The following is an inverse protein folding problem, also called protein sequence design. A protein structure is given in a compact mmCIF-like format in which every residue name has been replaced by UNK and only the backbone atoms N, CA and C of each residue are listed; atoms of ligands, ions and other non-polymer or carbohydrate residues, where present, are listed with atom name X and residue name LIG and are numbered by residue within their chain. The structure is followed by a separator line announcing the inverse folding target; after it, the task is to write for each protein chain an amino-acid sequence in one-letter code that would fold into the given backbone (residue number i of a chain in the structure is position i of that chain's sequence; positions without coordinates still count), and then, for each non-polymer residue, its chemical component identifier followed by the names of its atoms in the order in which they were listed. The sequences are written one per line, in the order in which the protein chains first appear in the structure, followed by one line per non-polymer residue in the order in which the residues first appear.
data_IF_336551377350
#
_entry.id   IF_336551377350
#
_cell.length_a   1.000
_cell.length_b   1.000
_cell.length_c   1.000
_cell.angle_alpha   90.00
_cell.angle_beta   90.00
_cell.angle_gamma   90.00
#
_symmetry.space_group_name_H-M   'P 1'
#
loop_
_entity.id
_entity.type
_entity.pdbx_description
1 polymer ?
#
# COMPACT_ATOMS: atom_id res chain seq x y z
N UNK A 1 25.17 0.14 -38.85
CA UNK A 1 25.09 0.08 -37.41
C UNK A 1 23.71 -0.05 -37.38
N UNK A 2 23.13 -1.14 -36.33
CA UNK A 2 21.53 -0.99 -35.71
C UNK A 2 21.37 -0.22 -34.28
N UNK A 3 20.88 0.81 -34.94
CA UNK A 3 20.56 2.28 -33.78
C UNK A 3 19.13 1.44 -33.02
N UNK A 4 19.81 0.74 -32.11
CA UNK A 4 18.43 0.07 -31.16
C UNK A 4 17.93 1.25 -30.25
N UNK A 5 16.80 1.96 -31.05
CA UNK A 5 16.11 2.80 -30.19
C UNK A 5 15.85 2.44 -28.93
N UNK A 6 15.74 3.09 -27.65
CA UNK A 6 15.44 2.59 -26.52
C UNK A 6 14.11 3.45 -26.56
N UNK A 7 12.99 2.07 -26.16
CA UNK A 7 11.80 2.86 -26.36
C UNK A 7 11.37 2.60 -24.47
N UNK A 8 11.06 4.24 -24.00
CA UNK A 8 11.11 4.18 -22.68
C UNK A 8 9.22 3.34 -22.33
N UNK A 9 9.35 2.29 -21.89
CA UNK A 9 8.39 1.89 -22.06
C UNK A 9 7.67 2.53 -20.84
N UNK A 10 6.59 3.54 -20.62
CA UNK A 10 5.77 4.21 -19.64
C UNK A 10 5.07 3.34 -19.37
N UNK A 11 5.03 2.57 -18.22
CA UNK A 11 3.46 2.02 -17.78
C UNK A 11 2.76 2.73 -17.76
N UNK A 12 1.62 2.69 -18.52
CA UNK A 12 0.15 3.53 -18.27
C UNK A 12 -0.04 2.79 -17.29
N UNK A 13 0.33 1.76 -16.76
CA UNK A 13 -0.77 0.94 -15.65
C UNK A 13 -0.05 1.89 -14.22
N UNK A 14 1.40 2.23 -13.96
CA UNK A 14 2.01 2.58 -13.14
C UNK A 14 1.43 3.41 -12.02
N UNK A 15 0.36 3.80 -12.59
CA UNK A 15 -0.51 4.48 -11.60
C UNK A 15 -1.84 4.14 -11.10
N UNK A 16 -2.23 3.25 -11.28
CA UNK A 16 -3.98 2.56 -11.00
C UNK A 16 -3.28 1.00 -10.34
N UNK A 17 -2.82 0.77 -9.82
CA UNK A 17 -2.75 -0.42 -8.74
C UNK A 17 -4.12 -0.21 -8.15
N UNK A 18 -4.84 -1.43 -7.97
CA UNK A 18 -6.25 -1.22 -7.70
C UNK A 18 -5.62 -1.43 -5.97
N UNK A 19 -6.81 -1.15 -5.32
CA UNK A 19 -6.42 -0.84 -4.20
C UNK A 19 -6.28 -2.16 -3.09
N UNK A 20 -6.84 -3.18 -3.89
CA UNK A 20 -7.02 -5.04 -3.65
C UNK A 20 -4.93 -4.99 -3.57
N UNK A 21 -5.08 -4.87 -5.08
CA UNK A 21 -3.22 -5.29 -5.27
C UNK A 21 -2.30 -4.77 -4.14
N UNK A 22 -2.87 -3.31 -4.03
CA UNK A 22 -1.92 -2.30 -3.08
C UNK A 22 -2.17 -3.33 -1.61
N UNK A 23 -3.34 -3.20 -1.26
CA UNK A 23 -3.80 -4.44 0.24
C UNK A 23 -2.95 -5.56 0.29
N UNK A 24 -2.65 -6.37 -1.14
CA UNK A 24 -2.11 -7.73 -1.27
C UNK A 24 -0.60 -7.77 -0.87
N UNK A 25 -0.03 -6.42 -1.59
CA UNK A 25 1.52 -6.35 -1.68
C UNK A 25 1.95 -5.80 -0.42
N UNK A 26 1.32 -5.00 0.42
CA UNK A 26 1.48 -4.16 1.82
C UNK A 26 1.89 -5.72 2.67
N UNK A 27 0.71 -6.40 2.82
CA UNK A 27 0.50 -7.67 3.72
C UNK A 27 1.42 -8.53 3.35
N UNK A 28 2.12 -8.56 1.80
CA UNK A 28 2.55 -9.56 1.59
C UNK A 28 4.54 -8.99 2.19
N UNK A 29 4.36 -7.88 2.10
CA UNK A 29 5.70 -7.21 2.92
C UNK A 29 5.58 -7.48 4.64
N UNK A 30 4.84 -7.31 4.97
CA UNK A 30 4.58 -7.90 6.67
C UNK A 30 4.99 -9.56 6.68
N UNK A 31 4.48 -10.09 6.19
CA UNK A 31 4.40 -11.58 5.99
C UNK A 31 5.72 -12.07 5.88
N UNK A 32 6.29 -11.40 5.18
CA UNK A 32 8.20 -11.46 4.70
C UNK A 32 8.50 -11.34 6.16
N UNK A 33 8.43 -9.93 6.46
CA UNK A 33 9.07 -9.62 7.85
C UNK A 33 8.67 -10.56 9.05
N UNK A 34 7.83 -11.72 8.76
CA UNK A 34 7.47 -12.51 9.81
C UNK A 34 6.26 -11.59 11.10
N UNK A 35 5.59 -10.51 9.93
CA UNK A 35 4.81 -10.23 10.93
C UNK A 35 3.62 -10.65 10.29
N UNK A 36 2.55 -10.12 11.21
CA UNK A 36 1.08 -10.72 10.62
C UNK A 36 0.13 -9.32 10.47
N UNK A 37 -0.62 -9.43 9.99
CA UNK A 37 -1.49 -8.66 8.96
C UNK A 37 -2.98 -9.25 9.63
N UNK A 38 -3.60 -8.10 10.65
CA UNK A 38 -5.62 -8.27 11.13
C UNK A 38 -6.29 -7.91 10.14
N UNK A 39 -7.22 -8.18 10.34
CA UNK A 39 -8.40 -7.39 9.57
C UNK A 39 -8.71 -6.26 9.86
N UNK A 40 -8.58 -5.62 10.90
CA UNK A 40 -8.47 -4.27 11.27
C UNK A 40 -7.33 -3.63 10.28
N UNK A 41 -6.30 -4.55 10.33
CA UNK A 41 -5.10 -3.50 9.40
C UNK A 41 -5.50 -3.44 8.18
N UNK A 42 -5.73 -4.32 7.67
CA UNK A 42 -6.58 -4.61 5.80
C UNK A 42 -7.80 -3.15 6.03
N UNK A 43 -8.45 -2.77 7.16
CA UNK A 43 -9.27 -1.77 7.04
C UNK A 43 -8.97 -0.28 7.28
N UNK A 44 -7.61 -1.00 8.12
CA UNK A 44 -7.16 0.84 8.38
C UNK A 44 -6.32 1.45 6.93
N UNK A 45 -5.94 0.32 5.88
CA UNK A 45 -5.35 0.53 4.82
C UNK A 45 -6.22 0.83 3.78
N UNK A 46 -7.38 -0.16 3.31
CA UNK A 46 -8.37 0.35 2.47
C UNK A 46 -8.88 1.95 2.71
N UNK A 47 -9.58 2.53 4.49
CA UNK A 47 -9.82 3.66 4.54
C UNK A 47 -8.79 4.61 3.66
N UNK A 48 -6.92 4.27 4.30
CA UNK A 48 -5.96 5.38 3.71
C UNK A 48 -6.25 5.47 2.55
N UNK A 49 -6.38 3.94 1.44
CA UNK A 49 -6.50 4.19 0.12
C UNK A 49 -7.43 4.36 -1.14
N UNK A 50 -8.67 4.77 -0.07
CA UNK A 50 -9.73 4.86 -0.61
C UNK A 50 -9.50 6.54 -0.22
N UNK A 51 -8.98 6.99 0.60
CA UNK A 51 -9.26 8.36 0.82
C UNK A 51 -10.09 8.92 2.12
N UNK A 52 -10.93 8.30 2.88
CA UNK A 52 -11.60 8.21 3.79
C UNK A 52 -11.01 8.84 5.26
N UNK A 53 -9.54 8.44 5.23
CA UNK A 53 -8.81 8.66 6.19
C UNK A 53 -7.40 9.18 5.68
N UNK A 54 -6.56 9.75 6.37
CA UNK A 54 -5.00 10.05 6.41
C UNK A 54 -4.08 8.96 7.23
N UNK A 55 -3.18 8.71 6.60
CA UNK A 55 -2.66 7.57 7.42
C UNK A 55 -2.14 8.22 8.63
N UNK A 56 -1.81 9.58 9.00
CA UNK A 56 -1.68 10.21 10.72
C UNK A 56 -2.45 9.81 10.94
N UNK A 57 -4.04 10.03 10.52
CA UNK A 57 -4.96 9.65 11.11
C UNK A 57 -5.07 8.38 11.70
N UNK A 58 -4.72 7.30 11.30
CA UNK A 58 -5.22 6.01 11.46
C UNK A 58 -3.98 5.54 12.25
N UNK A 59 -2.65 6.34 12.03
CA UNK A 59 -1.88 6.06 12.90
C UNK A 59 -2.09 6.58 14.71
N UNK A 60 -2.60 8.07 14.57
CA UNK A 60 -2.99 8.41 15.74
C UNK A 60 -3.88 7.99 16.69
N UNK A 61 -5.07 6.97 15.63
CA UNK A 61 -5.90 5.94 16.12
C UNK A 61 -5.23 4.80 17.19
N UNK A 62 -4.37 4.02 16.48
CA UNK A 62 -3.33 3.08 17.04
C UNK A 62 -2.68 3.46 18.03
N UNK A 63 -2.01 4.89 18.24
CA UNK A 63 -1.06 4.93 19.05
C UNK A 63 -1.96 5.29 20.33
N UNK A 64 -3.46 5.86 20.23
CA UNK A 64 -4.07 5.96 20.95
C UNK A 64 -4.94 4.73 21.61
N UNK A 65 -4.67 3.51 20.86
CA UNK A 65 -4.98 1.92 21.26
C UNK A 65 -3.83 1.31 22.57
N UNK A 66 -3.13 2.18 22.17
CA UNK A 66 -1.08 1.08 22.70
C UNK A 66 -1.39 2.45 23.80
N UNK A 67 -2.30 3.25 24.18
CA UNK A 67 -1.48 4.12 25.51
C UNK A 67 -0.62 5.47 25.10
N UNK A 68 -0.22 5.83 23.59
CA UNK A 68 0.99 6.89 23.16
C UNK A 68 -0.33 8.00 23.38
#
# INVERSE_FOLDING_TARGET
MLMTTARKVVDEHAGARSIEESVQFATAGVRLAGGTVTEENEAATRRVLTGEKTAEQELSALRRTLGY
#
